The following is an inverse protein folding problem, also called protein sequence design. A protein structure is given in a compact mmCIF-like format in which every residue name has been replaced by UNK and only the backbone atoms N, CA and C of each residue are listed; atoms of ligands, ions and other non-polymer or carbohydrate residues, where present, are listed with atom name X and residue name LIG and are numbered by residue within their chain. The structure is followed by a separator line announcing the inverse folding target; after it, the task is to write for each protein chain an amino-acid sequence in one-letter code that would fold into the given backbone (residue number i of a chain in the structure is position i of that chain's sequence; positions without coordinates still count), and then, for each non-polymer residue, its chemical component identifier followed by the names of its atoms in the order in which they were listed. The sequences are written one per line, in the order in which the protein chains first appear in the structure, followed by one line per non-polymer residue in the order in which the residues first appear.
data_IF_958932705070
#
_entry.id   IF_958932705070
#
_cell.length_a   1.000
_cell.length_b   1.000
_cell.length_c   1.000
_cell.angle_alpha   90.00
_cell.angle_beta   90.00
_cell.angle_gamma   90.00
#
_symmetry.space_group_name_H-M   'P 1'
#
loop_
_entity.id
_entity.type
_entity.pdbx_description
1 polymer ?
#
# COMPACT_ATOMS: atom_id res chain seq x y z
N UNK A 1 -20.85 4.59 0.53
CA UNK A 1 -21.29 3.20 0.91
C UNK A 1 -21.73 2.81 -0.99
N UNK A 2 -23.38 2.92 -1.07
CA UNK A 2 -23.53 2.24 -1.81
C UNK A 2 -23.63 2.66 -3.29
N UNK A 3 -22.73 3.80 -3.91
CA UNK A 3 -22.28 4.22 -5.16
C UNK A 3 -21.00 2.95 -5.06
N UNK A 4 -20.49 2.95 -4.38
CA UNK A 4 -19.07 2.03 -4.41
C UNK A 4 -19.98 0.58 -4.89
N UNK A 5 -20.45 -0.07 -4.06
CA UNK A 5 -21.20 -1.38 -3.98
C UNK A 5 -21.68 -2.03 -5.93
N UNK A 6 -21.87 -0.49 -6.48
CA UNK A 6 -22.88 -0.70 -7.61
C UNK A 6 -21.56 -0.80 -8.53
N UNK A 7 -20.40 -0.48 -8.44
CA UNK A 7 -19.17 -0.52 -9.33
C UNK A 7 -18.84 -1.83 -10.21
N UNK A 8 -18.56 -2.20 -11.55
CA UNK A 8 -18.71 -3.47 -12.16
C UNK A 8 -17.66 -4.24 -11.66
N UNK A 9 -16.59 -3.56 -10.83
CA UNK A 9 -15.70 -5.35 -10.18
C UNK A 9 -16.24 -5.84 -9.31
N UNK A 10 -17.89 -5.63 -8.81
CA UNK A 10 -18.68 -6.23 -7.90
C UNK A 10 -19.69 -7.63 -8.81
N UNK A 11 -19.49 -7.31 -10.14
CA UNK A 11 -20.58 -7.78 -10.34
C UNK A 11 -20.24 -9.31 -10.43
N UNK A 12 -19.15 -9.81 -11.07
CA UNK A 12 -18.91 -11.12 -11.03
C UNK A 12 -19.42 -11.99 -9.37
N UNK A 13 -19.14 -10.93 -8.14
CA UNK A 13 -19.46 -11.67 -7.42
C UNK A 13 -21.11 -11.51 -7.12
N UNK A 14 -21.75 -10.36 -7.14
CA UNK A 14 -23.12 -9.93 -7.42
C UNK A 14 -23.81 -11.61 -8.26
N UNK A 15 -23.32 -12.22 -9.50
CA UNK A 15 -23.83 -13.29 -9.93
C UNK A 15 -23.51 -14.40 -9.56
N UNK A 16 -22.28 -14.53 -8.72
CA UNK A 16 -22.01 -16.01 -7.87
C UNK A 16 -23.12 -15.89 -6.54
N UNK A 17 -22.93 -14.99 -5.96
CA UNK A 17 -23.31 -14.57 -4.29
C UNK A 17 -24.50 -13.65 -4.46
N UNK A 18 -25.88 -13.64 -4.56
CA UNK A 18 -26.85 -12.17 -4.74
C UNK A 18 -26.42 -11.03 -3.49
N UNK A 19 -26.32 -12.05 -2.25
CA UNK A 19 -26.28 -11.66 -1.16
C UNK A 19 -25.52 -11.66 -0.75
N UNK A 20 -24.02 -11.82 -1.40
CA UNK A 20 -22.92 -11.32 -0.46
C UNK A 20 -22.40 -10.39 -0.08
N UNK A 21 -22.80 -8.69 -0.76
CA UNK A 21 -22.62 -7.46 -0.44
C UNK A 21 -23.81 -7.28 0.66
N UNK A 22 -24.78 -8.12 1.54
CA UNK A 22 -25.48 -7.54 2.55
C UNK A 22 -24.36 -7.63 3.45
N UNK A 23 -23.22 -8.00 3.63
CA UNK A 23 -22.34 -8.03 4.54
C UNK A 23 -21.70 -6.98 5.00
N UNK A 24 -21.11 -5.97 4.38
CA UNK A 24 -20.88 -4.91 4.11
C UNK A 24 -21.60 -3.72 5.05
N UNK A 25 -21.01 -3.12 5.86
CA UNK A 25 -21.67 -2.20 7.07
C UNK A 25 -20.35 -1.16 6.69
N UNK A 26 -21.07 0.29 6.83
CA UNK A 26 -20.16 1.15 6.02
C UNK A 26 -20.25 1.89 7.72
N UNK A 27 -18.80 1.85 8.42
CA UNK A 27 -19.06 2.92 9.89
C UNK A 27 -18.04 4.46 9.70
N UNK A 28 -18.87 5.55 9.87
CA UNK A 28 -18.35 6.93 9.71
C UNK A 28 -17.41 6.74 10.30
N UNK A 29 -16.23 7.46 9.99
CA UNK A 29 -15.06 7.98 10.96
C UNK A 29 -13.40 8.17 10.34
N UNK A 30 -12.99 9.50 10.50
CA UNK A 30 -11.68 9.84 9.72
C UNK A 30 -10.32 9.30 10.48
N UNK A 31 -9.47 8.71 9.76
CA UNK A 31 -8.18 8.15 10.65
C UNK A 31 -7.27 9.46 11.24
N UNK A 32 -7.44 10.69 11.42
CA UNK A 32 -6.86 11.66 11.26
C UNK A 32 -7.01 12.58 12.76
N UNK A 33 -8.66 11.40 13.11
CA UNK A 33 -9.28 11.95 14.36
C UNK A 33 -9.18 10.86 15.83
N UNK A 34 -9.14 11.17 16.90
CA UNK A 34 -9.03 10.43 17.94
C UNK A 34 -9.96 9.01 17.74
N UNK A 35 -9.76 8.21 17.92
CA UNK A 35 -10.19 7.36 18.27
C UNK A 35 -11.30 7.30 16.84
N UNK A 36 -10.75 7.43 15.74
CA UNK A 36 -10.71 7.08 14.34
C UNK A 36 -12.30 8.49 13.89
N UNK A 37 -12.60 8.90 15.02
CA UNK A 37 -13.69 9.67 15.21
C UNK A 37 -15.12 9.32 14.75
N UNK A 38 -14.97 7.74 15.02
CA UNK A 38 -16.46 6.77 15.04
C UNK A 38 -16.90 6.88 16.04
N UNK A 39 -18.56 6.60 16.14
CA UNK A 39 -19.10 7.33 17.10
C UNK A 39 -19.11 5.92 18.70
N UNK A 40 -19.33 6.23 19.78
CA UNK A 40 -19.35 5.45 20.86
C UNK A 40 -19.72 4.17 20.68
N UNK A 41 -21.15 4.06 20.13
CA UNK A 41 -21.97 2.59 19.80
C UNK A 41 -20.81 1.68 18.62
N UNK A 42 -20.59 2.53 18.14
CA UNK A 42 -19.58 1.94 16.74
C UNK A 42 -18.57 1.29 17.25
N UNK A 43 -17.81 2.22 18.12
CA UNK A 43 -16.63 1.74 18.54
C UNK A 43 -17.11 0.62 19.47
N UNK A 44 -18.01 0.46 20.51
CA UNK A 44 -18.23 -0.59 21.47
C UNK A 44 -18.65 -2.17 20.47
N UNK A 45 -19.47 -1.46 19.41
CA UNK A 45 -19.50 -3.02 18.49
C UNK A 45 -18.02 -2.99 17.52
N UNK A 46 -17.12 -2.48 17.49
CA UNK A 46 -15.97 -3.11 16.57
C UNK A 46 -15.21 -3.57 17.76
N UNK A 47 -15.05 -3.31 18.92
CA UNK A 47 -14.39 -4.18 19.77
C UNK A 47 -14.57 -5.50 20.65
N UNK A 48 -15.97 -5.29 20.36
CA UNK A 48 -16.56 -6.70 20.91
C UNK A 48 -16.80 -7.76 19.66
N UNK A 49 -16.23 -7.70 18.41
CA UNK A 49 -17.25 -7.98 17.28
C UNK A 49 -15.46 -8.07 16.07
N UNK A 50 -14.63 -7.73 16.23
CA UNK A 50 -13.89 -7.47 14.87
C UNK A 50 -12.62 -8.36 15.53
N UNK A 51 -12.34 -9.40 14.93
CA UNK A 51 -10.89 -10.19 14.69
C UNK A 51 -10.32 -9.89 14.05
N UNK A 52 -9.92 -9.59 12.80
CA UNK A 52 -9.42 -8.86 11.87
C UNK A 52 -9.71 -8.00 11.42
N UNK A 53 -8.34 -6.82 11.28
CA UNK A 53 -7.91 -5.08 11.27
C UNK A 53 -6.92 -5.09 9.76
N UNK A 54 -7.56 -4.51 8.81
CA UNK A 54 -6.92 -4.39 7.35
C UNK A 54 -6.66 -3.37 7.44
N UNK A 55 -5.20 -2.69 7.63
CA UNK A 55 -5.03 -0.70 7.21
C UNK A 55 -4.38 -0.70 6.50
N UNK A 56 -5.13 -0.05 5.61
CA UNK A 56 -4.76 0.24 3.89
C UNK A 56 -5.13 1.34 3.57
N UNK A 57 -5.74 2.13 4.40
CA UNK A 57 -5.84 3.79 4.34
C UNK A 57 -4.52 4.62 4.79
N UNK A 58 -4.28 5.40 3.51
CA UNK A 58 -3.22 6.73 3.53
C UNK A 58 -3.03 7.56 2.40
N UNK A 59 -2.84 8.20 2.66
CA UNK A 59 -2.29 9.54 1.84
C UNK A 59 -1.29 8.76 0.76
N UNK A 60 -1.60 8.48 -0.34
CA UNK A 60 -0.12 8.08 -1.44
C UNK A 60 0.21 9.24 -2.54
N UNK A 61 -0.02 10.47 -1.81
CA UNK A 61 0.58 11.82 -2.62
C UNK A 61 2.24 11.67 -2.33
N UNK A 62 2.84 12.18 -3.48
CA UNK A 62 4.39 12.25 -3.18
C UNK A 62 4.75 13.56 -2.92
N UNK A 63 3.59 14.77 -2.83
CA UNK A 63 3.69 16.44 -2.74
C UNK A 63 2.97 16.89 -1.83
N UNK A 64 2.06 15.54 -0.81
CA UNK A 64 1.76 16.22 0.39
C UNK A 64 2.99 16.39 1.41
N UNK A 65 2.18 18.10 1.90
CA UNK A 65 3.48 18.48 3.13
C UNK A 65 3.35 17.76 4.17
N UNK A 66 4.80 17.80 4.94
CA UNK A 66 4.99 17.18 5.73
C UNK A 66 4.11 16.59 6.95
N UNK A 67 3.47 17.72 7.80
CA UNK A 67 2.39 17.65 8.53
C UNK A 67 1.17 16.79 8.33
N UNK A 68 0.62 16.95 7.22
CA UNK A 68 -0.59 16.42 6.31
C UNK A 68 -0.63 14.81 6.48
N UNK A 69 0.89 14.74 5.62
CA UNK A 69 1.14 13.28 5.55
C UNK A 69 1.31 12.33 6.55
N UNK A 70 2.34 13.17 7.86
CA UNK A 70 2.47 12.76 9.01
C UNK A 70 0.83 12.31 9.71
N UNK A 71 0.06 13.05 9.81
CA UNK A 71 -1.16 13.20 10.39
C UNK A 71 -1.78 11.89 9.71
N UNK A 72 -2.04 11.64 8.55
CA UNK A 72 -2.42 10.81 8.06
C UNK A 72 -1.93 9.77 8.09
N UNK A 73 -0.92 9.03 7.61
CA UNK A 73 0.23 8.19 7.38
C UNK A 73 0.34 7.51 8.98
N UNK A 74 0.78 8.36 9.32
CA UNK A 74 1.65 8.22 11.01
C UNK A 74 0.47 8.11 12.10
N UNK A 75 0.05 9.59 12.48
CA UNK A 75 -1.29 9.36 13.10
C UNK A 75 -2.50 8.14 13.19
N UNK A 76 -2.68 8.45 11.99
CA UNK A 76 -4.00 7.42 11.64
C UNK A 76 -3.70 5.71 11.57
N UNK A 77 -2.64 5.40 11.46
CA UNK A 77 -2.05 4.24 12.00
C UNK A 77 -1.81 4.19 14.03
N UNK A 78 -1.18 5.02 14.19
CA UNK A 78 -1.41 5.21 15.88
C UNK A 78 -2.56 5.02 16.15
N UNK A 79 -3.95 5.67 15.78
CA UNK A 79 -5.59 5.36 15.67
C UNK A 79 -6.02 4.06 15.98
N UNK A 80 -5.41 3.28 14.84
CA UNK A 80 -6.19 2.28 14.03
C UNK A 80 -5.57 1.43 15.33
N UNK A 81 -4.02 1.33 15.96
CA UNK A 81 -3.49 0.15 16.05
C UNK A 81 -4.19 0.30 18.11
N UNK A 82 -4.40 1.83 18.56
CA UNK A 82 -5.00 1.77 19.25
C UNK A 82 -6.51 1.25 19.65
N UNK A 83 -7.23 1.55 18.39
CA UNK A 83 -8.70 0.54 18.38
C UNK A 83 -8.20 -0.56 18.51
N UNK A 84 -7.08 -1.28 17.47
CA UNK A 84 -7.27 -2.53 17.72
C UNK A 84 -6.69 -3.49 19.22
N UNK A 85 -6.01 -2.48 19.64
CA UNK A 85 -5.63 -3.22 20.94
C UNK A 85 -6.93 -3.38 21.74
N UNK A 86 -7.91 -2.30 21.87
CA UNK A 86 -9.25 -2.51 22.58
C UNK A 86 -10.00 -3.78 22.18
N UNK A 87 -9.56 -4.29 20.73
CA UNK A 87 -10.59 -5.15 20.87
C UNK A 87 -10.30 -6.78 21.32
N UNK A 88 -11.40 -7.36 21.85
CA UNK A 88 -11.28 -8.02 22.24
C UNK A 88 -10.79 -9.91 21.82
N UNK A 89 -11.38 -9.63 20.55
CA UNK A 89 -11.19 -11.40 19.99
C UNK A 89 -10.21 -10.76 18.91
N UNK A 90 -9.25 -10.10 18.59
CA UNK A 90 -8.21 -9.61 17.55
C UNK A 90 -7.55 -10.84 17.49
N UNK A 91 -6.99 -11.07 16.13
CA UNK A 91 -6.19 -12.16 16.07
C UNK A 91 -5.48 -11.71 15.06
N UNK A 92 -5.40 -11.05 14.04
CA UNK A 92 -4.90 -10.21 13.26
C UNK A 92 -4.56 -8.63 12.58
N UNK A 93 -3.59 -8.06 12.75
CA UNK A 93 -3.52 -6.77 12.12
C UNK A 93 -3.26 -6.42 11.12
N UNK A 94 -3.07 -6.21 9.90
CA UNK A 94 -2.45 -6.48 8.81
C UNK A 94 -2.07 -5.23 8.11
N UNK A 95 -0.72 -4.51 8.35
CA UNK A 95 -0.75 -3.39 7.86
C UNK A 95 0.20 -3.01 6.74
N UNK A 96 -0.63 -2.45 5.66
CA UNK A 96 -0.37 -2.47 4.04
C UNK A 96 0.53 -1.06 4.39
N UNK A 97 2.26 -1.34 4.25
CA UNK A 97 2.43 -0.72 3.61
C UNK A 97 3.54 -0.71 2.53
N UNK A 98 4.41 -0.50 2.23
CA UNK A 98 5.08 -0.04 0.57
C UNK A 98 6.84 -0.84 0.82
N UNK A 99 6.81 -1.64 -0.49
CA UNK A 99 8.22 -1.99 -1.09
C UNK A 99 8.95 -0.60 -1.20
N UNK A 100 8.65 0.67 -0.89
CA UNK A 100 9.47 1.91 -1.32
C UNK A 100 9.91 2.60 0.14
N UNK A 101 9.87 2.19 1.53
CA UNK A 101 9.40 2.80 2.24
C UNK A 101 11.02 2.82 2.96
N UNK A 102 12.28 1.78 2.33
CA UNK A 102 13.76 1.91 2.57
C UNK A 102 14.45 2.16 1.40
N UNK A 103 13.39 2.62 0.37
CA UNK A 103 14.11 2.82 -1.14
C UNK A 103 15.65 3.42 -1.12
N UNK A 104 16.26 4.03 -0.25
CA UNK A 104 17.53 4.78 -0.08
C UNK A 104 18.63 3.55 -0.12
N UNK A 105 18.17 1.87 0.16
CA UNK A 105 18.91 1.42 0.23
C UNK A 105 18.96 0.61 -0.93
N UNK A 106 20.38 0.30 -1.13
CA UNK A 106 20.79 -0.96 -2.23
C UNK A 106 20.51 -2.24 -2.18
N UNK A 107 20.37 -2.72 -1.27
CA UNK A 107 19.37 -3.76 -0.88
C UNK A 107 18.49 -4.17 0.28
N UNK A 108 17.58 -4.30 0.31
CA UNK A 108 15.75 -4.69 1.15
C UNK A 108 15.66 -5.64 2.10
N UNK A 109 15.91 -6.44 3.16
CA UNK A 109 15.33 -7.36 3.38
C UNK A 109 13.99 -7.02 4.32
N UNK A 110 13.63 -8.22 4.23
CA UNK A 110 12.35 -8.71 5.14
C UNK A 110 12.18 -8.45 6.25
N UNK A 111 12.85 -6.90 6.57
CA UNK A 111 13.20 -6.68 8.00
C UNK A 111 12.50 -5.68 8.73
N UNK A 112 12.07 -4.81 9.88
CA UNK A 112 11.66 -3.65 10.14
C UNK A 112 13.53 -2.81 9.98
N UNK A 113 13.10 -1.88 9.67
CA UNK A 113 14.85 -0.82 9.59
C UNK A 113 14.43 0.19 10.95
N UNK A 114 15.74 0.38 11.35
CA UNK A 114 15.51 1.49 12.64
C UNK A 114 15.06 2.50 11.40
N UNK A 115 14.40 3.72 12.19
CA UNK A 115 13.91 5.05 11.74
C UNK A 115 15.08 6.18 12.55
N UNK A 116 15.20 7.30 12.02
CA UNK A 116 15.79 8.18 12.55
C UNK A 116 15.39 9.32 13.66
N UNK A 117 14.12 8.97 13.74
CA UNK A 117 13.13 9.68 14.76
C UNK A 117 11.94 8.28 15.38
N UNK A 118 11.97 8.43 16.34
CA UNK A 118 10.89 7.52 17.23
C UNK A 118 9.27 8.01 16.58
N UNK A 119 8.86 7.00 16.40
CA UNK A 119 7.71 7.33 16.02
C UNK A 119 6.44 7.95 16.94
N UNK A 120 6.90 7.62 18.10
CA UNK A 120 6.09 8.52 18.98
C UNK A 120 6.15 9.94 19.24
N UNK A 121 7.71 10.54 19.32
CA UNK A 121 8.39 11.41 19.08
C UNK A 121 7.99 12.19 18.14
N UNK A 122 7.91 11.56 16.96
CA UNK A 122 7.31 12.13 15.40
C UNK A 122 5.79 12.80 15.07
N UNK A 123 5.49 11.84 16.23
CA UNK A 123 3.85 12.29 16.24
C UNK A 123 3.63 13.73 17.64
N UNK A 124 4.31 13.45 18.29
CA UNK A 124 4.17 14.86 19.31
C UNK A 124 4.46 15.98 18.22
N UNK A 125 5.79 15.86 17.87
CA UNK A 125 6.64 16.97 16.77
C UNK A 125 5.12 17.51 15.91
N UNK A 126 4.51 16.65 15.00
CA UNK A 126 3.82 17.53 14.18
C UNK A 126 2.12 17.64 15.06
N UNK A 127 2.28 17.24 16.01
CA UNK A 127 0.98 17.77 16.47
C UNK A 127 1.18 19.10 17.66
N UNK A 128 2.41 19.41 17.74
CA UNK A 128 2.54 20.67 18.34
C UNK A 128 3.16 21.57 17.84
N UNK A 129 3.90 21.32 16.98
CA UNK A 129 4.92 22.45 16.12
C UNK A 129 3.65 23.03 15.40
N UNK A 130 4.53 24.00 14.69
CA UNK A 130 3.73 25.06 13.74
C UNK A 130 4.17 24.33 11.70
N UNK A 131 3.65 24.71 11.01
CA UNK A 131 3.58 24.22 9.75
C UNK A 131 5.07 24.86 9.09
N UNK A 132 5.10 25.95 9.57
CA UNK A 132 6.43 26.74 8.99
C UNK A 132 7.82 26.36 9.92
N UNK A 133 7.54 25.68 10.76
CA UNK A 133 8.88 25.34 11.56
C UNK A 133 9.07 23.33 11.39
N UNK A 134 7.50 22.75 11.05
CA UNK A 134 7.70 21.18 10.12
C UNK A 134 8.31 21.44 9.10
N UNK A 135 7.89 22.50 8.00
CA UNK A 135 8.48 22.60 6.76
C UNK A 135 9.79 22.86 6.72
N UNK A 136 10.35 23.73 7.68
CA UNK A 136 11.88 23.78 7.86
C UNK A 136 12.81 22.64 7.97
N UNK A 137 12.18 22.15 9.05
CA UNK A 137 13.00 20.64 9.36
C UNK A 137 12.80 19.39 8.41
N UNK A 138 11.31 19.16 7.39
CA UNK A 138 11.46 18.56 6.08
C UNK A 138 12.52 17.83 5.86
N UNK A 139 13.55 19.00 5.50
CA UNK A 139 14.68 18.16 4.58
C UNK A 139 15.44 17.17 5.72
N UNK A 140 15.50 18.00 7.03
CA UNK A 140 16.27 17.35 7.87
C UNK A 140 15.70 15.77 8.19
N UNK A 141 14.45 15.75 8.38
CA UNK A 141 13.52 14.28 8.50
C UNK A 141 13.65 13.64 7.28
N UNK A 142 13.71 14.05 6.16
CA UNK A 142 13.56 13.45 4.99
C UNK A 142 15.05 12.83 4.94
N UNK A 143 16.30 13.15 4.89
CA UNK A 143 17.35 12.85 4.79
C UNK A 143 17.56 12.36 3.29
N UNK A 144 18.36 10.98 3.50
CA UNK A 144 18.30 10.24 1.86
C UNK A 144 16.54 9.89 1.06
N UNK A 145 15.80 10.05 1.68
CA UNK A 145 14.29 9.66 1.39
C UNK A 145 13.58 10.80 -0.01
N UNK A 146 13.12 10.30 -0.65
CA UNK A 146 12.88 11.20 -1.81
C UNK A 146 11.21 12.03 -1.64
N UNK A 147 10.87 11.56 -0.35
CA UNK A 147 9.37 12.29 -0.37
C UNK A 147 8.90 12.23 0.71
N UNK A 148 8.28 12.64 1.68
CA UNK A 148 7.04 12.55 2.60
C UNK A 148 6.48 11.32 2.58
N UNK A 149 5.86 10.94 1.52
CA UNK A 149 4.75 9.16 1.23
C UNK A 149 6.46 8.39 1.97
N UNK A 150 7.41 7.97 1.66
CA UNK A 150 8.24 7.22 1.63
C UNK A 150 8.81 7.45 3.59
N UNK A 151 8.68 8.13 3.89
CA UNK A 151 8.98 8.99 5.04
C UNK A 151 8.16 8.33 6.15
N UNK A 152 7.17 8.50 6.03
CA UNK A 152 5.80 8.55 6.69
C UNK A 152 5.56 6.89 6.65
N UNK A 153 5.63 5.91 5.77
CA UNK A 153 5.34 4.76 5.71
C UNK A 153 6.51 4.16 6.41
N UNK A 154 7.49 4.56 6.41
CA UNK A 154 8.86 4.06 7.32
C UNK A 154 8.61 4.31 8.68
N UNK A 155 8.23 5.29 8.99
CA UNK A 155 7.68 5.27 10.41
C UNK A 155 6.36 4.59 11.13
N UNK A 156 5.64 4.30 9.94
CA UNK A 156 4.49 3.66 10.72
C UNK A 156 4.67 2.48 10.88
N UNK A 157 5.74 1.96 9.96
CA UNK A 157 6.37 0.38 10.15
C UNK A 157 7.02 -0.12 11.22
N UNK A 158 7.94 0.94 11.51
CA UNK A 158 8.57 1.11 13.33
C UNK A 158 7.56 1.25 14.35
N UNK A 159 6.37 2.08 14.29
CA UNK A 159 5.08 1.94 15.04
C UNK A 159 4.24 1.02 15.21
N UNK A 160 4.45 0.43 14.19
CA UNK A 160 3.62 -0.95 13.98
C UNK A 160 4.63 -2.21 15.00
N UNK A 161 5.53 -2.30 14.47
CA UNK A 161 6.80 -3.38 15.26
C UNK A 161 6.60 -2.73 16.75
N UNK A 162 6.69 -1.59 17.27
CA UNK A 162 6.81 -1.03 18.97
C UNK A 162 5.02 -2.29 19.36
N UNK A 163 4.21 -1.75 18.62
CA UNK A 163 2.77 -2.87 18.97
C UNK A 163 2.63 -3.92 18.84
N UNK A 164 3.56 -4.77 18.53
CA UNK A 164 3.98 -6.56 17.97
C UNK A 164 3.14 -7.30 19.11
N UNK A 165 3.52 -6.91 20.11
CA UNK A 165 3.55 -7.39 21.17
C UNK A 165 1.95 -7.47 22.01
N UNK A 166 1.48 -6.06 21.92
CA UNK A 166 -0.19 -5.91 22.25
C UNK A 166 -1.04 -6.13 20.94
N UNK A 167 -0.24 -6.60 19.77
CA UNK A 167 -1.63 -6.67 18.75
C UNK A 167 -0.70 -7.74 17.67
N UNK A 168 -1.23 -9.25 17.49
CA UNK A 168 -0.76 -9.90 16.39
C UNK A 168 -0.95 -9.14 15.11
N UNK A 169 0.64 -8.39 14.71
CA UNK A 169 0.37 -7.49 13.30
C UNK A 169 1.12 -8.05 12.63
N UNK A 170 1.36 -7.78 11.25
CA UNK A 170 1.91 -7.77 9.93
C UNK A 170 2.24 -6.74 9.26
N UNK A 171 3.46 -6.96 8.47
CA UNK A 171 3.50 -5.74 7.84
C UNK A 171 3.70 -6.77 6.14
N UNK A 172 2.76 -5.53 5.28
CA UNK A 172 2.49 -6.33 3.48
C UNK A 172 3.50 -5.10 3.08
N UNK A 173 4.17 -5.33 1.66
CA UNK A 173 4.74 -4.24 1.32
C UNK A 173 5.09 -4.30 -0.33
N UNK A 174 3.70 -3.56 -0.74
CA UNK A 174 3.94 -3.77 -2.54
C UNK A 174 4.05 -3.51 -2.79
N UNK A 175 4.66 -3.25 -4.24
CA UNK A 175 5.19 -2.84 -4.92
C UNK A 175 4.30 -1.71 -6.18
N UNK A 176 4.23 -0.91 -7.36
CA UNK A 176 3.54 -0.26 -7.74
C UNK A 176 2.39 -1.41 -8.17
N UNK A 177 1.34 -0.83 -7.46
CA UNK A 177 0.28 -1.73 -8.17
C UNK A 177 -0.13 -1.45 -9.40
N UNK A 178 -0.75 -2.37 -10.25
CA UNK A 178 -0.98 -2.48 -11.50
C UNK A 178 -2.42 -2.67 -11.47
N UNK A 179 -2.94 -2.93 -12.94
CA UNK A 179 -4.53 -3.53 -13.09
C UNK A 179 -4.58 -4.91 -12.85
N UNK A 180 -6.10 -5.93 -12.21
CA UNK A 180 -6.25 -6.82 -11.97
C UNK A 180 -5.73 -7.61 -12.91
N UNK A 181 -4.51 -9.06 -12.86
CA UNK A 181 -4.65 -9.70 -13.58
C UNK A 181 -5.45 -10.89 -14.20
N UNK A 182 -5.85 -11.14 -13.48
CA UNK A 182 -6.91 -12.20 -13.62
C UNK A 182 -8.31 -12.26 -12.47
N UNK A 183 -8.49 -12.43 -11.49
CA UNK A 183 -9.82 -12.10 -10.57
C UNK A 183 -9.81 -11.05 -10.04
N UNK A 184 -11.14 -10.42 -9.72
CA UNK A 184 -12.57 -10.60 -10.50
C UNK A 184 -12.54 -10.59 -12.09
N UNK A 185 -11.55 -9.38 -12.41
CA UNK A 185 -12.01 -8.80 -14.02
C UNK A 185 -10.85 -8.78 -14.82
N UNK A 186 -10.27 -9.31 -15.50
CA UNK A 186 -8.69 -8.91 -16.05
C UNK A 186 -9.27 -7.46 -16.53
N UNK A 187 -7.63 -6.48 -16.36
CA UNK A 187 -7.30 -5.60 -16.65
C UNK A 187 -8.36 -3.99 -15.86
N UNK A 188 -9.15 -4.53 -15.00
CA UNK A 188 -9.55 -3.78 -14.23
C UNK A 188 -8.65 -2.54 -13.00
N UNK A 189 -8.94 -1.40 -13.16
CA UNK A 189 -8.73 -0.47 -12.23
C UNK A 189 -9.72 0.44 -11.94
N UNK A 190 -9.56 1.06 -10.80
CA UNK A 190 -10.34 2.08 -10.01
C UNK A 190 -10.05 3.50 -10.22
N UNK A 191 -8.72 3.30 -10.73
CA UNK A 191 -8.40 4.92 -10.70
C UNK A 191 -7.22 4.99 -11.63
N UNK A 192 -7.40 6.02 -12.66
CA UNK A 192 -6.26 6.19 -13.78
C UNK A 192 -4.85 6.94 -12.87
N UNK A 193 -4.48 6.51 -11.76
CA UNK A 193 -3.56 7.41 -10.83
C UNK A 193 -2.15 6.64 -11.05
N UNK A 194 -1.18 7.78 -11.57
CA UNK A 194 0.14 6.58 -11.28
C UNK A 194 0.52 5.89 -12.27
N UNK A 195 1.22 5.22 -12.38
CA UNK A 195 1.28 3.67 -13.74
C UNK A 195 0.23 3.58 -14.47
N UNK A 196 -1.17 3.39 -13.86
CA UNK A 196 -2.17 2.68 -14.55
C UNK A 196 -3.07 4.10 -15.43
N UNK A 197 -2.29 5.26 -15.54
CA UNK A 197 -2.87 6.35 -16.07
C UNK A 197 -1.55 6.46 -17.17
N UNK A 198 -0.37 5.82 -16.88
CA UNK A 198 0.48 6.12 -17.83
C UNK A 198 0.33 5.09 -18.88
N UNK A 199 -0.06 3.61 -18.44
CA UNK A 199 -0.26 2.60 -19.10
C UNK A 199 -1.75 2.80 -19.97
N UNK A 200 -2.43 3.54 -19.27
CA UNK A 200 -4.00 3.88 -20.35
C UNK A 200 -3.48 4.55 -21.03
N UNK A 201 -2.48 6.05 -21.44
CA UNK A 201 -1.85 6.85 -22.05
C UNK A 201 -1.07 6.50 -23.10
N UNK A 202 -0.38 4.93 -23.13
CA UNK A 202 0.26 4.23 -23.87
C UNK A 202 -0.94 3.15 -24.44
N UNK A 203 -1.74 2.72 -24.29
CA UNK A 203 -2.91 1.88 -24.85
C UNK A 203 -3.73 2.56 -25.92
N UNK A 204 -4.35 4.19 -25.04
CA UNK A 204 -4.90 4.76 -26.18
C UNK A 204 -3.64 5.57 -27.49
N UNK A 205 -2.59 5.43 -26.99
CA UNK A 205 -1.83 5.96 -27.90
C UNK A 205 -1.78 7.50 -28.13
N UNK A 206 -2.33 8.26 -26.81
CA UNK A 206 -2.02 9.75 -26.37
C UNK A 206 -0.58 9.19 -25.97
N UNK A 207 -0.18 8.80 -24.84
CA UNK A 207 1.39 8.72 -25.02
C UNK A 207 2.20 7.67 -25.93
N UNK A 208 3.10 8.39 -26.92
CA UNK A 208 3.55 7.90 -27.74
C UNK A 208 5.03 7.39 -27.66
N UNK A 209 5.28 8.29 -26.66
CA UNK A 209 7.36 7.92 -25.98
C UNK A 209 7.03 7.96 -24.46
N UNK A 210 7.90 7.13 -24.57
CA UNK A 210 8.35 7.22 -22.40
C UNK A 210 9.88 7.38 -22.92
N UNK A 211 10.26 8.15 -22.03
CA UNK A 211 11.48 8.03 -21.95
C UNK A 211 12.18 7.48 -20.50
N UNK A 212 12.85 6.19 -20.56
CA UNK A 212 13.49 5.25 -19.54
C UNK A 212 14.83 5.43 -19.74
N UNK A 213 15.17 5.20 -18.22
CA UNK A 213 16.40 4.93 -18.45
C UNK A 213 16.80 3.20 -17.92
N UNK A 214 17.34 2.47 -18.99
CA UNK A 214 17.43 0.94 -19.09
C UNK A 214 18.12 0.47 -18.69
N UNK A 215 18.95 0.70 -17.47
CA UNK A 215 20.03 0.59 -15.90
C UNK A 215 18.72 0.54 -15.00
N UNK A 216 17.69 1.23 -14.84
CA UNK A 216 16.48 1.30 -13.93
C UNK A 216 15.39 -0.38 -14.02
N UNK A 217 15.25 -0.96 -12.99
CA UNK A 217 14.00 -1.71 -12.69
C UNK A 217 12.79 -0.99 -12.98
N UNK A 218 11.81 -1.32 -13.51
CA UNK A 218 10.55 -1.26 -13.64
C UNK A 218 9.69 -1.96 -12.47
N UNK A 219 9.51 -2.37 -11.29
CA UNK A 219 8.91 -3.50 -10.56
C UNK A 219 7.05 -3.08 -10.04
N UNK A 220 6.39 -3.89 -10.71
CA UNK A 220 4.93 -3.94 -10.84
C UNK A 220 4.15 -5.29 -10.22
N UNK A 221 3.15 -5.08 -9.60
CA UNK A 221 2.69 -6.30 -9.11
C UNK A 221 0.93 -5.71 -9.62
N UNK A 222 0.38 -6.76 -9.41
CA UNK A 222 -0.78 -6.95 -10.24
C UNK A 222 -1.65 -6.91 -8.64
N UNK A 223 -3.10 -5.83 -9.12
CA UNK A 223 -3.60 -5.85 -7.88
C UNK A 223 -4.13 -6.96 -6.82
N UNK A 224 -4.67 -7.76 -7.83
CA UNK A 224 -5.40 -9.49 -7.65
C UNK A 224 -4.29 -10.22 -6.79
N UNK A 225 -3.15 -10.06 -7.05
CA UNK A 225 -2.23 -10.64 -6.24
C UNK A 225 -1.79 -10.16 -4.81
N UNK A 226 -1.53 -8.78 -4.86
CA UNK A 226 -1.38 -7.93 -3.32
C UNK A 226 -2.87 -8.37 -2.50
N UNK A 227 -4.10 -8.32 -3.02
CA UNK A 227 -5.44 -8.57 -2.31
C UNK A 227 -5.32 -9.99 -1.83
N UNK A 228 -4.95 -10.95 -2.74
CA UNK A 228 -4.89 -12.34 -2.29
C UNK A 228 -3.74 -12.40 -0.92
N UNK A 229 -2.49 -11.66 -1.02
CA UNK A 229 -1.56 -11.74 -0.13
C UNK A 229 -2.03 -11.15 1.16
N UNK A 230 -2.93 -10.33 1.00
CA UNK A 230 -2.94 -9.48 2.56
C UNK A 230 -3.71 -10.37 3.02
N UNK A 231 -4.72 -10.86 2.71
CA UNK A 231 -5.95 -11.71 2.84
C UNK A 231 -4.90 -13.19 3.70
N UNK A 232 -4.20 -13.79 2.28
CA UNK A 232 -3.47 -14.87 3.39
C UNK A 232 -2.51 -14.69 4.61
N UNK A 233 -2.21 -13.44 4.37
CA UNK A 233 -1.20 -13.14 5.58
C UNK A 233 -1.98 -12.76 7.04
N UNK A 234 -2.93 -12.01 6.67
CA UNK A 234 -4.52 -11.76 7.69
C UNK A 234 -4.45 -13.32 8.08
N UNK A 235 -4.97 -14.44 7.47
CA UNK A 235 -4.94 -15.78 7.71
C UNK A 235 -4.06 -16.50 8.44
N UNK A 236 -2.82 -16.56 7.80
CA UNK A 236 -1.44 -17.36 8.87
C UNK A 236 -1.55 -16.38 10.15
N UNK A 237 -1.55 -15.28 10.08
CA UNK A 237 -1.23 -14.55 11.50
C UNK A 237 -2.56 -15.12 12.48
N UNK A 238 -3.32 -15.34 12.27
CA UNK A 238 -4.89 -15.00 12.72
C UNK A 238 -4.73 -16.64 13.63
N UNK A 239 -3.81 -17.65 13.19
CA UNK A 239 -3.71 -19.09 13.32
C UNK A 239 -2.73 -19.47 14.13
N UNK A 240 -1.79 -18.49 14.29
CA UNK A 240 -0.69 -18.22 15.23
C UNK A 240 -0.61 -18.13 16.63
N UNK A 241 -0.27 -19.43 17.44
CA UNK A 241 -0.60 -18.68 18.91
C UNK A 241 0.51 -18.77 20.01
N UNK A 242 1.48 -18.41 19.40
CA UNK A 242 3.05 -17.56 19.90
C UNK A 242 2.50 -15.92 19.40
N UNK A 243 2.36 -15.12 20.23
CA UNK A 243 2.97 -13.90 20.17
C UNK A 243 4.39 -13.16 19.69
N UNK A 244 5.28 -14.41 19.24
CA UNK A 244 6.66 -14.41 18.79
C UNK A 244 7.33 -13.28 17.51
N UNK A 245 8.15 -13.01 17.87
CA UNK A 245 9.44 -11.99 16.81
C UNK A 245 8.72 -12.12 15.12
N UNK A 246 8.03 -11.32 14.81
CA UNK A 246 7.72 -11.18 13.26
C UNK A 246 8.66 -12.14 12.49
N UNK A 247 8.09 -13.10 11.16
CA UNK A 247 8.45 -13.11 10.30
C UNK A 247 7.80 -12.03 9.32
N UNK A 248 8.05 -10.89 8.81
CA UNK A 248 8.04 -10.01 8.21
C UNK A 248 7.56 -10.85 7.06
N UNK A 249 6.41 -11.25 6.39
CA UNK A 249 6.39 -12.41 5.19
C UNK A 249 5.92 -10.64 4.34
N UNK A 250 7.21 -11.22 3.52
CA UNK A 250 7.22 -10.29 2.30
C UNK A 250 6.88 -10.74 1.23
N UNK A 251 5.57 -10.32 -0.20
CA UNK A 251 5.08 -10.79 -0.82
C UNK A 251 5.93 -9.64 -1.83
N UNK A 252 7.45 -9.64 -2.41
CA UNK A 252 7.80 -9.23 -3.42
C UNK A 252 7.37 -10.22 -4.84
N UNK A 253 6.56 -10.05 -5.23
CA UNK A 253 5.83 -10.41 -6.20
C UNK A 253 6.16 -9.82 -7.59
N UNK A 254 7.44 -10.05 -8.04
CA UNK A 254 8.09 -9.40 -9.35
C UNK A 254 7.36 -9.72 -10.96
N UNK A 255 6.98 -8.65 -11.62
CA UNK A 255 6.50 -8.90 -12.78
C UNK A 255 7.78 -7.54 -13.60
N UNK A 256 8.61 -7.77 -14.00
CA UNK A 256 9.51 -6.62 -14.61
C UNK A 256 9.83 -6.56 -15.84
N UNK A 257 9.25 -5.60 -16.75
CA UNK A 257 9.64 -5.33 -18.00
C UNK A 257 11.07 -4.85 -18.57
N UNK A 258 11.60 -5.45 -19.42
CA UNK A 258 13.09 -5.27 -19.24
C UNK A 258 13.13 -4.69 -21.12
N UNK A 259 13.83 -3.38 -21.46
CA UNK A 259 13.15 -2.44 -22.14
C UNK A 259 14.17 -1.40 -22.37
N UNK A 260 14.57 -1.40 -23.90
CA UNK A 260 15.85 -0.73 -24.34
C UNK A 260 15.37 1.23 -24.19
N UNK A 261 16.39 2.43 -23.89
CA UNK A 261 16.74 3.82 -24.14
C UNK A 261 15.69 4.32 -24.53
N UNK A 262 14.61 4.21 -25.76
CA UNK A 262 13.65 4.45 -26.21
C UNK A 262 12.86 3.70 -26.92
N UNK A 263 11.52 3.01 -26.20
CA UNK A 263 10.54 2.35 -26.78
C UNK A 263 9.84 3.22 -27.63
N UNK A 264 9.56 3.17 -28.81
CA UNK A 264 8.56 3.68 -29.76
C UNK A 264 7.61 2.70 -29.70
N UNK A 265 6.34 2.96 -29.11
CA UNK A 265 5.30 2.34 -29.15
C UNK A 265 4.52 2.41 -30.42
N UNK A 266 4.32 1.12 -31.07
CA UNK A 266 3.44 1.21 -32.63
C UNK A 266 1.90 1.50 -32.18
N UNK A 267 1.70 2.65 -33.54
CA UNK A 267 -0.01 3.02 -32.87
C UNK A 267 -0.79 2.13 -32.98
N UNK A 268 -1.20 1.63 -31.73
CA UNK A 268 -2.15 0.49 -31.34
C UNK A 268 -3.60 -0.02 -32.23
N UNK A 269 -3.95 1.39 -33.07
CA UNK A 269 -4.99 1.33 -33.98
C UNK A 269 -5.09 -0.13 -35.31
N UNK A 270 -3.56 -0.32 -35.49
CA UNK A 270 -3.34 -1.46 -36.64
C UNK A 270 -2.99 -2.96 -36.30
N UNK A 271 -3.09 -2.76 -34.84
CA UNK A 271 -2.83 -4.14 -34.16
C UNK A 271 -3.89 -5.07 -33.84
N UNK A 272 -4.89 -5.32 -35.20
CA UNK A 272 -6.35 -5.79 -34.79
C UNK A 272 -6.53 -7.13 -34.48
N UNK A 273 -5.17 -7.70 -34.52
CA UNK A 273 -6.05 -9.43 -34.75
C UNK A 273 -4.30 -10.49 -33.89
N UNK A 274 -3.42 -9.93 -33.64
CA UNK A 274 -2.56 -10.74 -33.23
C UNK A 274 -2.17 -10.23 -31.77
N UNK A 275 -2.87 -10.75 -30.57
CA UNK A 275 -1.71 -10.22 -29.33
C UNK A 275 -0.94 -11.66 -29.05
N UNK A 276 -0.73 -12.46 -29.59
CA UNK A 276 0.63 -13.86 -29.28
C UNK A 276 1.92 -13.07 -29.76
N UNK A 277 1.99 -11.93 -30.21
CA UNK A 277 3.46 -11.03 -30.43
C UNK A 277 4.12 -10.52 -29.69
N UNK A 278 3.43 -10.50 -28.24
CA UNK A 278 3.51 -9.83 -27.13
C UNK A 278 4.41 -10.89 -26.25
N UNK A 279 4.87 -12.05 -27.14
CA UNK A 279 5.77 -12.75 -25.75
C UNK A 279 7.40 -12.38 -25.79
N UNK A 280 7.11 -11.38 -24.75
CA UNK A 280 8.67 -10.84 -24.04
C UNK A 280 9.13 -12.24 -23.07
N UNK A 281 9.97 -12.32 -23.62
CA UNK A 281 10.67 -13.68 -22.62
C UNK A 281 11.24 -12.61 -21.42
N UNK A 282 10.33 -13.11 -20.13
CA UNK A 282 10.74 -12.91 -18.80
C UNK A 282 12.12 -13.40 -18.30
N UNK A 283 12.84 -12.48 -17.65
CA UNK A 283 14.27 -13.28 -17.36
C UNK A 283 14.40 -12.46 -16.09
N UNK A 284 14.39 -13.60 -15.29
CA UNK A 284 14.45 -13.59 -13.81
C UNK A 284 15.69 -13.22 -13.62
N UNK A 285 16.28 -11.93 -12.59
CA UNK A 285 17.34 -11.68 -12.16
C UNK A 285 17.26 -11.22 -10.81
N UNK A 286 18.08 -11.69 -10.14
CA UNK A 286 18.54 -11.26 -8.47
C UNK A 286 18.86 -9.63 -8.31
N UNK A 287 18.17 -8.92 -7.18
CA UNK A 287 18.29 -7.53 -7.27
C UNK A 287 20.09 -7.15 -7.13
N UNK A 288 19.50 -5.70 -8.04
CA UNK A 288 20.69 -4.71 -7.28
C UNK A 288 19.64 -3.44 -7.46
N UNK A 289 19.53 -3.09 -6.18
CA UNK A 289 18.93 -1.40 -6.31
C UNK A 289 19.00 -0.26 -7.25
N UNK A 290 18.24 -0.02 -7.94
CA UNK A 290 18.62 1.01 -9.29
C UNK A 290 18.95 2.48 -8.78
N UNK A 291 18.98 3.01 -7.49
CA UNK A 291 18.74 4.10 -6.83
C UNK A 291 20.35 4.23 -6.75
N UNK A 292 21.35 3.41 -7.13
CA UNK A 292 22.71 3.40 -5.98
C UNK A 292 23.73 3.89 -7.22
N UNK A 293 23.68 5.02 -8.22
CA UNK A 293 24.91 5.29 -8.61
C UNK A 293 26.20 5.95 -7.75
#
# INVERSE_FOLDING_TARGET
LNNLLVEPIFDPLKELLPHALAKVVAIEGDITLPLLGISPDNLNLLRKTVSVVIHSAATVKFDEPLNVAMNINLGGTNEVLELAESMELIKAVVYVSTAFSNCERSFIEEKIYPVRIDPVTAIAMYQNCDDDFLETITPVLLGDKPNTYVLTKHLAEELVNQRKMAVPVCVVRPSIVTAVYKHPIPGYVDNFNAMSGLLAGVMTGVVRTLLFNDQYFLDVVPLDYVVNLIIAAASKLSQTSERSELPAYVGDFFLGIVGRKRMFIPNFRKLGKNIDALRTRVVVKERRCPCAN
#
